data_IF_904457207453
#
_entry.id   IF_904457207453
#
_cell.length_a   1.000
_cell.length_b   1.000
_cell.length_c   1.000
_cell.angle_alpha   90.00
_cell.angle_beta   90.00
_cell.angle_gamma   90.00
#
_symmetry.space_group_name_H-M   'P 1'
#
loop_
_entity.id
_entity.type
_entity.pdbx_description
1 polymer ?
#
# COMPACT_ATOMS: atom_id res chain seq x y z
N UNK A 1 0.18 -9.89 -10.27
CA UNK A 1 0.06 -8.92 -11.74
C UNK A 1 -0.08 -10.62 -12.82
N UNK A 2 0.89 -10.88 -13.37
CA UNK A 2 0.78 -12.21 -13.87
C UNK A 2 -0.52 -13.14 -13.53
N UNK A 3 -0.72 -13.89 -12.71
CA UNK A 3 -1.79 -14.88 -12.14
C UNK A 3 -3.02 -14.24 -12.51
N UNK A 4 -3.59 -12.68 -12.71
CA UNK A 4 -4.24 -11.74 -13.17
C UNK A 4 -4.52 -11.33 -14.30
N UNK A 5 -3.67 -11.44 -15.10
CA UNK A 5 -3.54 -10.98 -16.48
C UNK A 5 -3.73 -9.69 -16.39
N UNK A 6 -3.47 -8.47 -15.89
CA UNK A 6 -3.61 -7.18 -15.99
C UNK A 6 -2.61 -6.64 -16.73
N UNK A 7 -1.76 -6.83 -17.06
CA UNK A 7 -0.88 -6.09 -17.71
C UNK A 7 -0.15 -7.43 -18.65
N UNK A 8 0.48 -6.78 -20.10
CA UNK A 8 1.21 -7.25 -21.22
C UNK A 8 2.20 -7.80 -20.50
N UNK A 9 2.79 -7.20 -20.21
CA UNK A 9 4.56 -7.22 -19.60
C UNK A 9 5.11 -6.79 -18.55
N UNK A 10 5.89 -7.77 -17.73
CA UNK A 10 6.62 -7.55 -16.28
C UNK A 10 7.48 -7.57 -16.33
N UNK A 11 9.14 -6.48 -16.15
CA UNK A 11 10.01 -6.38 -16.40
C UNK A 11 10.53 -6.56 -14.91
N UNK A 12 11.56 -7.31 -14.33
CA UNK A 12 12.58 -7.55 -13.26
C UNK A 12 13.48 -6.88 -13.88
N UNK A 13 13.96 -5.90 -12.42
CA UNK A 13 15.13 -5.10 -12.52
C UNK A 13 15.41 -5.51 -11.16
N UNK A 14 16.96 -5.78 -11.22
CA UNK A 14 17.84 -6.50 -9.79
C UNK A 14 19.05 -5.34 -9.80
N UNK A 15 19.92 -5.26 -8.83
CA UNK A 15 21.55 -4.62 -9.09
C UNK A 15 22.04 -6.38 -9.01
N UNK A 16 21.51 -7.43 -8.85
CA UNK A 16 21.89 -8.72 -9.06
C UNK A 16 21.02 -8.86 -10.40
N UNK A 17 21.54 -9.37 -11.47
CA UNK A 17 21.00 -9.21 -12.76
C UNK A 17 20.68 -10.56 -13.14
N UNK A 18 21.47 -11.89 -11.83
CA UNK A 18 21.08 -13.27 -11.87
C UNK A 18 20.14 -13.64 -11.60
N UNK A 19 20.11 -12.83 -10.51
CA UNK A 19 18.93 -13.00 -9.15
C UNK A 19 17.45 -12.59 -10.17
N UNK A 20 17.39 -11.13 -10.37
CA UNK A 20 16.35 -10.72 -11.60
C UNK A 20 16.00 -11.83 -12.53
N UNK A 21 17.09 -12.57 -13.41
CA UNK A 21 17.03 -13.15 -14.43
C UNK A 21 16.21 -14.81 -13.63
N UNK A 22 16.52 -15.19 -13.04
CA UNK A 22 16.09 -16.48 -11.61
C UNK A 22 14.74 -16.24 -11.69
N UNK A 23 13.87 -15.31 -10.98
CA UNK A 23 12.78 -14.40 -10.99
C UNK A 23 11.89 -14.57 -12.07
N UNK A 24 12.33 -13.80 -12.99
CA UNK A 24 11.60 -13.55 -14.45
C UNK A 24 11.33 -15.38 -15.22
N UNK A 25 12.16 -15.81 -14.74
CA UNK A 25 11.89 -17.43 -15.29
C UNK A 25 10.94 -17.96 -14.73
N UNK A 26 11.41 -18.24 -13.38
CA UNK A 26 10.26 -18.89 -12.54
C UNK A 26 8.88 -18.41 -12.83
N UNK A 27 8.48 -17.06 -12.84
CA UNK A 27 6.99 -16.56 -13.10
C UNK A 27 7.10 -16.53 -14.64
N UNK A 28 7.79 -16.91 -15.18
CA UNK A 28 7.10 -17.04 -16.84
C UNK A 28 7.34 -18.21 -17.30
N UNK A 29 7.67 -19.19 -15.98
CA UNK A 29 6.90 -20.85 -16.31
C UNK A 29 5.96 -20.66 -15.92
N UNK A 30 5.05 -20.14 -15.03
CA UNK A 30 4.02 -20.00 -13.74
C UNK A 30 3.10 -19.22 -15.12
N UNK A 31 3.40 -18.80 -16.17
CA UNK A 31 2.29 -18.04 -16.78
C UNK A 31 1.92 -19.05 -17.72
N UNK A 32 2.27 -20.26 -18.47
CA UNK A 32 1.60 -21.20 -18.84
C UNK A 32 0.33 -22.09 -18.16
N UNK A 33 -0.16 -21.93 -16.54
CA UNK A 33 -1.09 -21.94 -16.40
C UNK A 33 -1.74 -21.71 -15.99
N UNK A 34 -1.87 -20.15 -16.39
CA UNK A 34 -2.92 -18.93 -16.47
C UNK A 34 -3.52 -18.67 -17.58
N UNK A 35 -4.64 -18.42 -17.36
CA UNK A 35 -5.21 -17.97 -18.59
C UNK A 35 -5.12 -16.06 -18.85
N UNK A 36 -3.68 -15.53 -18.98
CA UNK A 36 -2.91 -15.01 -19.60
C UNK A 36 -2.21 -15.23 -19.91
N UNK A 37 -1.60 -14.32 -20.85
CA UNK A 37 -0.16 -14.67 -22.10
C UNK A 37 0.94 -13.33 -21.90
N UNK A 38 0.93 -12.58 -20.23
CA UNK A 38 1.93 -11.90 -20.11
C UNK A 38 3.45 -12.26 -20.06
N UNK A 39 4.45 -11.36 -21.01
CA UNK A 39 5.82 -11.47 -20.99
C UNK A 39 6.26 -11.22 -19.91
N UNK A 40 6.98 -12.01 -19.28
CA UNK A 40 7.99 -11.90 -18.12
C UNK A 40 9.37 -12.16 -18.58
N UNK A 41 9.87 -11.06 -18.28
CA UNK A 41 11.57 -11.09 -18.86
C UNK A 41 12.32 -10.26 -17.52
N UNK A 42 13.63 -10.58 -17.48
CA UNK A 42 15.27 -9.56 -16.80
C UNK A 42 15.16 -7.95 -17.99
N UNK A 43 15.06 -7.13 -17.46
CA UNK A 43 15.55 -6.17 -18.31
C UNK A 43 16.62 -4.95 -17.10
N UNK A 44 16.63 -3.76 -17.48
CA UNK A 44 17.81 -2.72 -17.36
C UNK A 44 16.78 -1.62 -16.80
N UNK A 45 17.14 -0.57 -16.26
CA UNK A 45 16.68 1.17 -16.27
C UNK A 45 16.10 1.37 -17.29
N UNK A 46 16.52 1.17 -18.36
CA UNK A 46 16.33 1.48 -19.77
C UNK A 46 15.06 1.07 -20.15
N UNK A 47 14.56 0.03 -19.87
CA UNK A 47 13.32 -0.52 -19.98
C UNK A 47 12.07 0.63 -18.83
N UNK A 48 12.80 1.23 -18.06
CA UNK A 48 11.54 2.26 -17.31
C UNK A 48 11.08 3.06 -17.67
N UNK A 49 11.71 3.31 -19.07
CA UNK A 49 10.97 4.84 -19.86
C UNK A 49 9.88 5.08 -20.86
N UNK A 50 9.41 3.68 -20.77
CA UNK A 50 8.21 3.55 -21.64
C UNK A 50 7.35 2.93 -20.82
N UNK A 51 7.47 2.09 -19.57
CA UNK A 51 6.73 1.63 -18.70
C UNK A 51 5.57 2.57 -18.13
N UNK A 52 4.24 1.79 -17.96
CA UNK A 52 3.20 2.45 -17.40
C UNK A 52 3.42 3.06 -15.82
N UNK A 53 3.76 1.24 -15.50
CA UNK A 53 3.94 1.38 -13.86
C UNK A 53 5.59 0.67 -13.37
N UNK A 54 6.14 1.72 -12.58
CA UNK A 54 7.44 1.07 -11.92
C UNK A 54 6.95 0.91 -10.84
N UNK A 55 7.37 -0.39 -10.33
CA UNK A 55 7.23 -0.57 -8.71
C UNK A 55 8.59 -0.30 -8.23
N UNK A 56 8.91 -0.04 -7.06
CA UNK A 56 10.08 0.10 -6.30
C UNK A 56 9.73 -0.81 -5.12
N UNK A 57 10.15 -1.82 -4.97
CA UNK A 57 9.96 -2.85 -3.79
C UNK A 57 11.74 -3.05 -3.19
N UNK A 58 12.66 -2.40 -3.19
CA UNK A 58 13.95 -2.73 -2.72
C UNK A 58 14.61 -2.16 -1.21
N UNK A 59 14.21 -2.57 -0.75
CA UNK A 59 14.78 -2.63 0.90
C UNK A 59 15.28 -3.50 1.72
N UNK A 60 15.83 -2.64 2.80
CA UNK A 60 16.43 -3.77 3.45
C UNK A 60 15.21 -5.09 4.28
N UNK A 61 15.37 -5.95 4.45
CA UNK A 61 14.52 -6.51 5.29
C UNK A 61 14.29 -6.40 6.86
N UNK A 62 13.46 -6.34 7.38
CA UNK A 62 13.66 -6.01 8.82
C UNK A 62 13.37 -7.28 9.56
N UNK A 63 14.33 -7.47 10.43
CA UNK A 63 14.55 -8.65 11.43
C UNK A 63 13.66 -8.45 12.87
N UNK A 64 13.34 -9.97 13.15
CA UNK A 64 12.85 -9.63 14.22
C UNK A 64 13.62 -9.11 15.34
N UNK A 65 12.50 -8.36 16.03
CA UNK A 65 12.83 -7.38 17.06
C UNK A 65 12.79 -5.14 16.79
N UNK A 66 13.02 -5.38 15.63
CA UNK A 66 13.09 -4.31 14.92
C UNK A 66 12.19 -3.75 14.69
N UNK A 67 12.11 -2.20 14.84
CA UNK A 67 10.67 -1.38 14.29
C UNK A 67 10.78 -1.12 13.08
N UNK A 68 9.81 -0.22 12.01
CA UNK A 68 10.28 0.06 10.48
C UNK A 68 11.25 1.24 10.57
N UNK A 69 11.58 1.74 10.89
CA UNK A 69 12.42 3.04 11.36
C UNK A 69 13.82 2.17 11.39
N UNK A 70 13.53 1.57 11.88
CA UNK A 70 15.41 0.73 12.28
C UNK A 70 16.11 0.49 11.03
N UNK A 71 15.07 0.03 9.76
CA UNK A 71 15.22 -0.63 8.70
C UNK A 71 15.36 1.15 7.51
N UNK A 72 15.66 2.12 8.10
CA UNK A 72 14.87 3.36 7.16
C UNK A 72 15.95 3.98 6.43
N UNK A 73 17.44 3.92 6.83
CA UNK A 73 18.78 4.07 6.47
C UNK A 73 19.22 3.26 5.43
N UNK A 74 19.11 2.18 5.61
CA UNK A 74 19.10 1.32 4.82
C UNK A 74 18.46 0.97 3.21
N UNK A 75 16.89 1.42 4.23
CA UNK A 75 15.69 1.40 2.92
C UNK A 75 16.18 2.47 1.99
N UNK A 76 16.26 3.87 2.39
CA UNK A 76 16.79 5.33 1.63
C UNK A 76 17.90 5.24 0.84
N UNK A 77 19.03 4.41 1.66
CA UNK A 77 20.22 4.12 0.36
C UNK A 77 20.30 3.73 -0.71
N UNK A 78 19.41 2.13 -0.23
CA UNK A 78 18.89 1.09 -1.47
C UNK A 78 18.08 2.11 -2.81
N UNK A 79 17.06 3.05 -2.33
CA UNK A 79 16.34 3.47 -3.10
C UNK A 79 16.87 4.90 -3.52
N UNK A 80 17.89 5.71 -2.97
CA UNK A 80 18.33 6.96 -3.35
C UNK A 80 19.64 5.75 -4.45
N UNK A 81 20.31 4.96 -5.25
CA UNK A 81 20.19 4.52 -5.93
C UNK A 81 19.88 4.00 -7.48
N UNK A 82 18.54 3.77 -6.97
CA UNK A 82 17.23 3.02 -7.94
C UNK A 82 16.96 4.51 -8.49
N UNK A 83 16.65 5.52 -7.83
CA UNK A 83 16.31 7.25 -8.24
C UNK A 83 17.30 7.18 -9.09
N UNK A 84 18.67 7.36 -8.34
CA UNK A 84 20.24 7.87 -9.36
C UNK A 84 19.93 7.56 -10.97
N UNK A 85 19.75 6.20 -10.83
CA UNK A 85 19.43 5.24 -12.12
C UNK A 85 18.01 5.84 -13.13
N UNK A 86 17.12 6.14 -12.47
CA UNK A 86 15.94 6.48 -13.03
C UNK A 86 15.91 8.05 -13.46
N UNK A 87 16.71 8.65 -12.55
CA UNK A 87 16.56 10.32 -13.19
C UNK A 87 17.66 10.30 -14.13
N UNK A 88 18.11 9.13 -14.90
CA UNK A 88 19.07 9.68 -16.14
C UNK A 88 17.85 9.15 -17.08
N UNK A 89 16.68 8.74 -17.36
CA UNK A 89 15.67 8.81 -18.03
C UNK A 89 14.82 9.56 -18.16
N UNK A 90 13.54 9.85 -19.07
CA UNK A 90 11.98 10.67 -18.78
C UNK A 90 11.80 8.98 -18.42
N UNK A 91 10.52 9.60 -17.17
CA UNK A 91 10.14 8.93 -16.94
C UNK A 91 8.39 9.13 -17.09
N UNK A 92 7.74 8.35 -18.10
CA UNK A 92 6.44 8.53 -18.55
C UNK A 92 5.18 8.13 -17.71
N UNK A 93 5.77 7.29 -16.98
CA UNK A 93 4.68 5.73 -16.51
C UNK A 93 4.51 6.59 -14.77
N UNK A 94 3.43 6.27 -14.23
CA UNK A 94 3.26 6.00 -12.42
C UNK A 94 4.57 5.57 -11.38
N UNK A 95 5.00 5.91 -10.27
CA UNK A 95 6.18 5.13 -9.85
C UNK A 95 4.71 5.04 -8.49
N UNK A 96 5.13 3.51 -8.15
CA UNK A 96 4.68 3.10 -7.05
C UNK A 96 5.55 2.36 -5.96
N UNK A 97 5.34 3.01 -4.60
CA UNK A 97 6.51 2.16 -3.91
C UNK A 97 5.66 1.15 -2.81
N UNK A 98 6.55 0.32 -2.51
CA UNK A 98 6.16 -0.54 -1.36
C UNK A 98 6.93 -1.22 -0.57
N UNK A 99 8.29 -0.66 -1.00
CA UNK A 99 9.14 -0.54 0.51
C UNK A 99 9.09 0.27 1.68
N UNK A 100 9.43 -0.41 2.58
CA UNK A 100 9.21 0.70 4.10
C UNK A 100 10.37 1.55 4.46
N UNK A 101 10.02 2.71 5.19
CA UNK A 101 8.73 2.68 5.56
C UNK A 101 7.91 3.32 4.89
N UNK A 102 6.69 3.10 4.10
CA UNK A 102 6.17 3.26 3.01
C UNK A 102 5.88 4.64 2.46
N UNK A 103 4.89 5.62 3.74
CA UNK A 103 5.19 6.74 3.65
C UNK A 103 5.88 7.45 3.33
N UNK A 104 7.59 7.10 4.00
CA UNK A 104 8.28 8.29 4.21
C UNK A 104 9.20 7.57 2.69
N UNK A 105 9.73 6.67 2.30
CA UNK A 105 9.99 6.38 0.84
C UNK A 105 9.15 6.91 -0.03
N UNK A 106 7.97 6.53 -0.05
CA UNK A 106 7.17 7.84 -1.21
C UNK A 106 7.26 9.11 -1.15
N UNK A 107 7.12 9.98 -0.40
CA UNK A 107 7.95 11.19 -0.04
C UNK A 107 9.06 11.49 -0.61
N UNK A 108 10.02 10.49 0.07
CA UNK A 108 11.80 10.74 -0.64
C UNK A 108 11.83 10.07 -1.90
N UNK A 109 11.07 9.16 -2.93
CA UNK A 109 10.94 9.21 -3.98
C UNK A 109 10.36 10.47 -4.82
N UNK A 110 9.53 11.06 -4.40
CA UNK A 110 8.66 12.20 -5.43
C UNK A 110 9.53 13.33 -5.18
N UNK A 111 9.96 13.44 -4.46
CA UNK A 111 11.42 14.85 -3.81
C UNK A 111 12.20 14.33 -4.89
N UNK A 112 12.71 13.49 -4.75
CA UNK A 112 13.79 13.20 -5.63
C UNK A 112 13.73 12.91 -7.10
N UNK A 113 12.44 12.37 -7.61
CA UNK A 113 12.36 12.11 -8.77
C UNK A 113 11.93 13.87 -9.50
N UNK A 114 10.99 14.26 -8.80
CA UNK A 114 10.55 15.41 -8.85
C UNK A 114 8.94 15.37 -9.94
N UNK A 115 8.74 13.88 -9.68
CA UNK A 115 7.31 14.12 -10.41
C UNK A 115 5.75 14.66 -9.68
N UNK A 116 5.23 14.91 -10.21
CA UNK A 116 3.63 15.43 -9.60
C UNK A 116 3.20 14.29 -8.48
N UNK A 117 2.66 14.61 -7.57
CA UNK A 117 1.80 14.22 -6.50
C UNK A 117 1.17 12.71 -7.21
N UNK A 118 0.61 12.95 -8.06
CA UNK A 118 -0.64 11.61 -8.28
C UNK A 118 0.30 10.61 -9.28
N UNK A 119 1.45 10.88 -9.36
CA UNK A 119 2.41 9.83 -10.38
C UNK A 119 3.49 9.22 -8.97
N UNK A 120 3.49 9.68 -8.01
CA UNK A 120 4.17 9.03 -6.96
C UNK A 120 3.90 8.84 -5.88
N UNK A 121 3.11 7.55 -5.30
CA UNK A 121 2.73 7.18 -4.01
C UNK A 121 2.81 5.76 -3.55
N UNK A 122 2.43 5.03 -2.44
CA UNK A 122 2.65 3.89 -2.22
C UNK A 122 1.05 3.04 -1.53
N UNK A 123 1.63 1.40 -1.48
CA UNK A 123 0.58 0.99 -1.51
C UNK A 123 -0.25 1.63 0.24
N UNK A 124 0.55 1.98 1.07
CA UNK A 124 0.36 2.43 2.40
C UNK A 124 -0.37 1.97 3.09
N UNK A 125 -1.68 2.31 3.20
CA UNK A 125 -2.75 1.47 4.11
C UNK A 125 -3.69 0.43 3.60
N UNK A 126 -3.14 -0.05 2.28
CA UNK A 126 -4.07 -1.05 1.17
C UNK A 126 -4.17 -2.42 2.16
N UNK A 127 -2.82 -2.49 2.90
CA UNK A 127 -3.15 -4.15 3.15
C UNK A 127 -3.63 -3.82 4.85
N UNK A 128 -3.34 -2.87 5.39
CA UNK A 128 -4.13 -2.76 6.70
C UNK A 128 -5.44 -2.69 6.85
N UNK A 129 -5.67 -1.58 5.36
CA UNK A 129 -7.56 -1.80 5.13
C UNK A 129 -7.86 -3.34 4.94
N UNK A 130 -7.38 -4.49 4.13
CA UNK A 130 -7.61 -5.64 4.25
C UNK A 130 -7.52 -6.26 5.58
N UNK A 131 -6.27 -6.14 6.27
CA UNK A 131 -6.64 -7.24 7.74
C UNK A 131 -7.65 -6.35 8.26
N UNK A 132 -7.69 -5.40 8.54
CA UNK A 132 -8.69 -4.75 9.04
C UNK A 132 -10.09 -5.23 8.83
N UNK A 133 -10.53 -5.36 7.23
CA UNK A 133 -11.72 -6.15 6.89
C UNK A 133 -11.91 -7.43 7.01
N UNK A 134 -10.35 -8.48 7.30
CA UNK A 134 -10.17 -9.16 7.49
C UNK A 134 -11.12 -9.44 8.67
N UNK A 135 -10.41 -9.10 9.82
CA UNK A 135 -10.67 -9.49 11.33
C UNK A 135 -12.32 -9.16 11.75
N UNK A 136 -12.48 -7.61 11.10
CA UNK A 136 -14.66 -8.21 11.14
C UNK A 136 -15.29 -8.58 10.27
N UNK A 137 -14.88 -9.21 9.17
CA UNK A 137 -15.16 -10.68 9.07
C UNK A 137 -15.47 -11.80 9.76
N UNK A 138 -13.83 -11.78 10.19
CA UNK A 138 -13.91 -12.90 10.95
C UNK A 138 -14.39 -13.24 12.20
N UNK A 139 -14.73 -12.17 12.95
CA UNK A 139 -15.43 -11.90 14.08
C UNK A 139 -16.91 -12.24 13.76
N UNK A 140 -17.69 -11.48 12.85
CA UNK A 140 -18.75 -11.30 12.42
C UNK A 140 -19.43 -12.84 11.38
N UNK A 141 -18.25 -13.97 11.06
CA UNK A 141 -18.62 -15.28 9.91
C UNK A 141 -19.01 -14.44 9.24
N UNK A 142 -18.58 -13.47 8.33
CA UNK A 142 -18.98 -12.47 7.15
C UNK A 142 -17.68 -12.64 6.02
N UNK A 143 -18.17 -12.62 4.67
CA UNK A 143 -17.29 -12.54 3.76
C UNK A 143 -16.69 -11.05 3.72
N UNK A 144 -15.09 -10.74 3.61
CA UNK A 144 -14.36 -9.65 3.85
C UNK A 144 -14.65 -8.55 3.07
N UNK A 145 -15.20 -8.96 1.84
CA UNK A 145 -15.50 -7.67 0.72
C UNK A 145 -17.19 -6.97 1.22
N UNK A 146 -17.84 -7.73 1.99
CA UNK A 146 -18.94 -7.31 2.82
C UNK A 146 -18.57 -6.00 3.68
N UNK A 147 -17.14 -5.69 4.01
CA UNK A 147 -16.73 -4.77 5.10
C UNK A 147 -16.21 -3.56 4.29
N UNK A 148 -16.89 -2.88 4.47
CA UNK A 148 -16.44 -0.87 3.91
C UNK A 148 -16.03 0.01 4.56
N UNK A 149 -14.56 -0.15 4.84
CA UNK A 149 -14.04 0.87 5.63
C UNK A 149 -12.56 0.82 5.43
N UNK A 150 -11.47 1.82 5.55
CA UNK A 150 -10.51 2.36 5.63
C UNK A 150 -9.58 2.21 6.70
N UNK A 151 -8.13 2.03 6.74
CA UNK A 151 -7.17 1.70 7.96
C UNK A 151 -6.56 3.49 6.83
N UNK A 152 -6.39 4.13 7.88
CA UNK A 152 -6.09 5.36 7.56
C UNK A 152 -4.54 6.16 8.20
N UNK A 153 -3.98 7.34 7.93
CA UNK A 153 -2.58 7.47 8.46
C UNK A 153 -1.31 6.80 8.37
N UNK A 154 -0.16 6.74 8.87
CA UNK A 154 1.28 5.80 8.78
C UNK A 154 0.49 3.92 8.22
N UNK A 155 1.88 4.09 7.91
CA UNK A 155 1.49 2.26 7.78
C UNK A 155 2.35 2.02 8.67
N UNK A 156 1.94 1.59 10.13
CA UNK A 156 2.89 1.66 10.83
C UNK A 156 2.02 1.11 12.19
N UNK A 157 2.58 1.45 13.46
CA UNK A 157 1.71 1.23 14.42
C UNK A 157 0.72 2.28 14.61
N UNK A 158 0.90 3.27 14.46
CA UNK A 158 -0.37 4.36 14.32
C UNK A 158 -0.98 4.90 13.65
N UNK A 159 -1.36 3.54 13.22
CA UNK A 159 -2.38 3.90 11.79
C UNK A 159 -3.56 3.80 12.78
N UNK A 160 -4.78 4.32 11.60
CA UNK A 160 -6.19 4.17 12.70
C UNK A 160 -7.21 3.69 12.12
N UNK A 161 -8.41 3.21 12.37
CA UNK A 161 -9.69 2.98 11.75
C UNK A 161 -10.84 3.98 12.01
N UNK A 162 -10.90 4.82 10.86
CA UNK A 162 -12.30 5.96 11.33
C UNK A 162 -13.67 4.97 11.45
N UNK A 163 -13.93 4.62 13.17
CA UNK A 163 -15.47 3.67 12.82
C UNK A 163 -16.21 4.28 12.96
N UNK A 164 -16.47 5.40 12.51
CA UNK A 164 -17.31 6.15 12.21
C UNK A 164 -18.27 5.82 10.77
N UNK A 165 -16.88 5.89 10.23
CA UNK A 165 -17.44 5.56 8.31
C UNK A 165 -17.32 4.03 8.07
N UNK A 166 -16.71 2.99 9.75
CA UNK A 166 -17.69 1.54 9.21
C UNK A 166 -18.59 1.01 9.36
N UNK A 167 -18.39 0.36 8.10
CA UNK A 167 -19.88 -0.42 7.76
C UNK A 167 -19.60 -1.81 7.17
N UNK A 168 -20.95 -2.66 7.00
CA UNK A 168 -20.53 -3.88 6.46
C UNK A 168 -22.17 -4.11 5.96
N UNK A 169 -22.09 -3.94 4.55
CA UNK A 169 -22.78 -3.65 3.33
C UNK A 169 -23.69 -2.06 3.76
N UNK A 170 -22.83 -1.23 3.53
CA UNK A 170 -23.52 -0.23 3.83
C UNK A 170 -24.34 0.15 5.22
N UNK A 171 -24.64 -0.85 6.38
CA UNK A 171 -25.05 -0.54 7.23
C UNK A 171 -23.67 -0.37 8.72
N UNK A 172 -24.04 0.78 9.03
CA UNK A 172 -23.19 1.20 10.63
C UNK A 172 -22.75 0.27 11.36
N UNK A 173 -21.58 -0.25 11.68
CA UNK A 173 -21.69 -1.33 12.48
C UNK A 173 -21.81 -1.42 13.87
N UNK A 174 -22.06 -0.64 14.42
CA UNK A 174 -22.66 -0.16 15.72
C UNK A 174 -24.49 -0.24 15.81
N UNK A 175 -24.94 0.20 14.73
CA UNK A 175 -26.37 -0.38 14.62
C UNK A 175 -26.60 -1.71 14.53
N UNK A 176 -26.06 -2.40 13.59
CA UNK A 176 -25.66 -3.97 13.53
C UNK A 176 -25.38 -4.63 15.31
N UNK A 177 -24.63 -4.11 15.35
CA UNK A 177 -24.24 -4.46 16.96
C UNK A 177 -25.43 -4.39 18.26
N UNK A 178 -26.09 -3.49 17.53
CA UNK A 178 -27.04 -3.12 18.41
C UNK A 178 -28.63 -4.12 18.15
N UNK A 179 -28.54 -4.24 16.93
CA UNK A 179 -29.86 -4.86 16.51
C UNK A 179 -29.52 -6.60 16.18
N UNK A 180 -28.49 -7.32 16.05
CA UNK A 180 -28.28 -8.23 16.15
C UNK A 180 -26.93 -8.51 17.26
N UNK A 181 -26.76 -8.64 18.07
CA UNK A 181 -25.98 -8.81 19.28
C UNK A 181 -24.73 -9.78 19.02
N UNK A 182 -25.95 -10.72 19.28
CA UNK A 182 -25.25 -12.45 18.66
C UNK A 182 -24.66 -12.40 17.79
N UNK A 183 -24.49 -11.85 16.21
CA UNK A 183 -23.53 -11.83 15.24
C UNK A 183 -22.77 -10.87 15.34
N UNK A 184 -22.66 -9.69 15.57
CA UNK A 184 -22.34 -8.74 15.70
C UNK A 184 -21.57 -8.13 17.06
N UNK A 185 -22.26 -8.45 18.41
CA UNK A 185 -21.79 -8.44 19.69
C UNK A 185 -20.08 -8.04 19.86
N UNK A 186 -19.52 -9.47 19.46
CA UNK A 186 -18.01 -9.28 20.03
C UNK A 186 -17.23 -7.92 19.10
N UNK A 187 -17.94 -7.11 17.73
CA UNK A 187 -17.33 -5.92 17.28
C UNK A 187 -17.00 -5.03 18.37
N UNK A 188 -15.64 -5.15 18.49
CA UNK A 188 -14.88 -3.85 19.29
C UNK A 188 -13.88 -2.94 18.46
N UNK A 189 -13.92 -1.88 18.81
CA UNK A 189 -12.55 -1.06 18.28
C UNK A 189 -11.27 -1.55 18.78
N UNK A 190 -10.87 -1.63 19.80
CA UNK A 190 -9.82 -1.60 20.12
C UNK A 190 -9.93 -3.41 19.68
N UNK A 191 -10.54 -4.55 19.47
CA UNK A 191 -9.85 -5.94 19.18
C UNK A 191 -9.47 -5.37 17.51
N UNK A 192 -10.18 -4.76 17.13
CA UNK A 192 -10.38 -4.66 15.14
C UNK A 192 -8.99 -4.04 15.05
N UNK A 193 -9.11 -2.56 16.16
CA UNK A 193 -7.15 -2.05 15.88
C UNK A 193 -6.35 -2.91 15.88
N UNK A 194 -6.26 -3.51 17.33
CA UNK A 194 -5.33 -4.60 18.17
C UNK A 194 -4.85 -5.70 16.92
N UNK A 195 -5.81 -6.10 16.53
CA UNK A 195 -5.88 -7.71 15.50
C UNK A 195 -4.96 -6.76 14.60
N UNK A 196 -5.47 -5.82 13.73
CA UNK A 196 -5.19 -5.32 12.58
C UNK A 196 -3.45 -5.08 12.52
N UNK A 197 -2.86 -4.50 13.80
CA UNK A 197 -1.35 -4.38 13.80
C UNK A 197 -0.77 -5.40 14.08
N UNK A 198 -1.40 -6.08 15.19
CA UNK A 198 -0.18 -7.34 14.95
C UNK A 198 -0.39 -8.43 14.00
N UNK A 199 -1.25 -8.53 13.22
CA UNK A 199 -1.06 -9.18 12.00
C UNK A 199 -0.31 -9.46 11.05
N UNK A 200 0.45 -8.60 11.02
CA UNK A 200 1.54 -8.16 10.36
C UNK A 200 3.37 -8.79 11.09
N UNK A 201 2.99 -8.52 12.16
CA UNK A 201 4.02 -9.24 13.12
C UNK A 201 4.29 -10.93 13.22
N UNK A 202 2.98 -11.29 13.37
CA UNK A 202 2.66 -12.52 13.60
C UNK A 202 2.79 -13.28 12.19
N UNK A 203 2.66 -12.73 10.99
CA UNK A 203 3.44 -13.60 9.42
C UNK A 203 5.09 -13.04 9.58
N UNK A 204 5.46 -12.05 9.73
CA UNK A 204 6.94 -11.89 10.50
C UNK A 204 7.73 -12.99 11.07
N UNK A 205 7.42 -13.14 11.79
CA UNK A 205 7.37 -13.97 13.22
C UNK A 205 7.57 -15.59 12.67
N UNK A 206 6.00 -15.66 11.87
CA UNK A 206 6.40 -16.81 11.45
C UNK A 206 6.50 -17.31 10.05
N UNK A 207 6.94 -16.59 9.27
CA UNK A 207 7.64 -17.12 7.62
C UNK A 207 8.71 -15.91 7.64
N UNK A 208 9.43 -15.10 8.04
CA UNK A 208 10.42 -14.17 7.73
C UNK A 208 9.54 -13.00 7.17
N UNK A 209 8.53 -12.95 6.18
CA UNK A 209 8.27 -11.65 5.97
C UNK A 209 7.10 -11.80 5.06
N UNK A 210 6.32 -10.33 4.68
CA UNK A 210 4.70 -10.54 3.91
C UNK A 210 5.41 -10.49 2.49
N UNK A 211 4.21 -11.26 2.24
CA UNK A 211 4.52 -11.60 0.21
C UNK A 211 3.16 -11.37 -0.41
N UNK A 212 2.44 -12.70 -0.02
CA UNK A 212 1.36 -12.50 -0.95
C UNK A 212 0.31 -11.61 -0.92
N UNK A 213 0.01 -11.00 0.52
CA UNK A 213 -1.15 -9.39 1.11
C UNK A 213 -0.46 -8.78 0.43
N UNK A 214 0.75 -8.10 0.35
CA UNK A 214 1.24 -7.11 -0.26
C UNK A 214 1.98 -6.77 -1.91
N UNK A 215 1.70 -8.14 -2.49
CA UNK A 215 1.76 -8.47 -4.05
C UNK A 215 0.53 -8.39 -4.40
N UNK A 216 -0.93 -8.27 -3.64
CA UNK A 216 -2.32 -8.54 -3.90
C UNK A 216 -2.64 -7.20 -4.04
N UNK A 217 -2.16 -6.51 -2.85
CA UNK A 217 -2.53 -4.97 -2.77
C UNK A 217 -2.23 -4.51 -3.96
N UNK A 218 -0.35 -4.33 -3.84
CA UNK A 218 0.03 -3.26 -5.10
C UNK A 218 -0.68 -4.29 -6.94
N UNK A 219 -1.05 -5.69 -6.88
CA UNK A 219 -1.93 -5.86 -8.05
C UNK A 219 -3.34 -5.45 -8.41
N UNK A 220 -4.04 -4.88 -7.28
CA UNK A 220 -5.21 -4.51 -7.14
C UNK A 220 -5.04 -2.80 -7.74
N UNK A 221 -4.28 -1.96 -6.99
CA UNK A 221 -3.91 -1.19 -7.27
C UNK A 221 -3.30 -0.36 -8.90
N UNK A 222 -2.01 -1.22 -8.90
CA UNK A 222 -1.48 -1.41 -11.07
C UNK A 222 -3.04 -1.82 -11.36
N UNK A 223 -3.58 -2.39 -11.02
CA UNK A 223 -5.05 -2.90 -11.94
C UNK A 223 -5.73 -1.45 -12.41
N UNK A 224 -6.18 -0.90 -10.90
CA UNK A 224 -6.79 0.42 -11.02
C UNK A 224 -6.71 1.46 -12.25
N UNK A 225 -4.85 1.22 -11.99
CA UNK A 225 -4.04 2.38 -13.09
C UNK A 225 -4.56 2.19 -14.56
N UNK A 226 -3.85 0.79 -14.85
CA UNK A 226 -4.06 -0.21 -15.99
C UNK A 226 -5.22 -0.03 -16.69
N UNK A 227 -6.27 -0.49 -15.96
CA UNK A 227 -7.53 -0.73 -16.35
C UNK A 227 -8.50 0.97 -16.71
N UNK A 228 -7.67 2.04 -15.74
CA UNK A 228 -8.93 3.32 -15.85
C UNK A 228 -9.79 3.00 -14.83
N UNK A 229 -9.38 2.20 -13.61
CA UNK A 229 -11.20 1.81 -13.24
C UNK A 229 -11.35 2.76 -12.31
N UNK A 230 -11.03 4.01 -12.01
CA UNK A 230 -11.50 5.31 -10.73
C UNK A 230 -11.95 4.58 -9.46
N UNK A 231 -11.14 3.76 -9.15
CA UNK A 231 -11.69 2.97 -8.18
C UNK A 231 -11.28 3.87 -6.52
N UNK A 232 -12.06 3.51 -5.52
CA UNK A 232 -11.62 4.05 -4.24
C UNK A 232 -10.97 3.07 -3.66
N UNK A 233 -9.33 3.55 -3.40
CA UNK A 233 -8.31 2.56 -2.92
C UNK A 233 -7.58 3.19 -1.84
N UNK A 234 -7.44 2.70 -0.74
CA UNK A 234 -6.36 3.59 0.55
C UNK A 234 -4.87 3.61 -0.09
N UNK A 235 -4.33 4.51 -0.44
CA UNK A 235 -2.72 5.08 -0.80
C UNK A 235 -2.47 5.80 0.02
N UNK A 236 -1.16 5.98 0.07
CA UNK A 236 0.02 6.86 1.00
C UNK A 236 0.37 7.77 -0.17
N UNK A 237 0.03 9.14 -0.41
CA UNK A 237 0.05 10.00 -0.64
C UNK A 237 0.19 11.35 -0.46
N UNK A 238 1.02 12.73 -0.95
CA UNK A 238 1.21 13.84 -0.39
C UNK A 238 -0.29 14.51 0.09
N UNK A 239 -0.09 15.02 1.34
CA UNK A 239 -1.62 15.63 1.61
C UNK A 239 -0.85 17.19 1.80
N UNK A 240 -1.53 18.02 0.63
CA UNK A 240 -1.83 19.55 0.91
C UNK A 240 -2.71 19.85 1.68
N UNK A 241 -3.19 19.85 2.39
CA UNK A 241 -4.84 20.35 3.43
C UNK A 241 -5.76 19.63 3.33
N UNK A 242 -6.03 18.27 3.06
CA UNK A 242 -6.66 17.70 3.26
C UNK A 242 -6.35 17.07 4.75
N UNK A 243 -7.68 17.06 5.56
CA UNK A 243 -7.75 16.81 7.31
C UNK A 243 -6.86 17.72 8.10
N UNK A 244 -6.45 18.59 7.16
CA UNK A 244 -5.66 19.90 8.00
C UNK A 244 -4.08 19.57 7.67
N UNK A 245 -3.84 18.27 7.00
CA UNK A 245 -2.57 18.18 6.91
C UNK A 245 -1.80 18.38 5.76
N UNK A 246 -0.56 19.25 5.91
CA UNK A 246 0.32 19.43 4.87
C UNK A 246 1.52 18.61 5.19
N UNK A 247 2.04 18.60 3.75
CA UNK A 247 3.94 18.26 3.63
C UNK A 247 4.28 16.97 4.35
N UNK A 248 3.41 15.85 4.22
CA UNK A 248 2.99 14.56 4.59
C UNK A 248 2.43 13.38 3.56
N UNK A 249 3.17 12.47 3.40
CA UNK A 249 2.77 11.20 2.57
C UNK A 249 1.81 10.58 3.65
N UNK A 250 0.66 10.03 4.01
CA UNK A 250 -0.69 9.55 4.58
C UNK A 250 -1.29 8.80 4.11
N UNK A 251 -1.64 7.32 4.26
CA UNK A 251 -2.44 6.59 3.80
C UNK A 251 -3.63 7.09 3.71
N UNK A 252 -5.07 7.36 2.79
CA UNK A 252 -5.60 8.20 2.61
C UNK A 252 -6.86 7.21 1.48
N UNK A 253 -8.22 7.23 1.27
CA UNK A 253 -8.63 6.97 0.01
C UNK A 253 -8.87 7.97 -0.37
N UNK A 254 -8.39 7.48 -2.12
CA UNK A 254 -8.06 7.74 -3.29
C UNK A 254 -8.78 7.62 -4.55
N UNK A 255 -9.58 8.38 -5.40
CA UNK A 255 -9.49 7.44 -6.38
C UNK A 255 -8.37 7.68 -7.38
N UNK A 256 -8.11 6.30 -7.89
CA UNK A 256 -6.94 6.04 -8.72
C UNK A 256 -7.81 5.56 -10.41
N UNK A 257 -6.87 6.19 -11.10
CA UNK A 257 -6.73 6.15 -12.66
C UNK A 257 -5.87 5.70 -13.39
N UNK A 258 -6.10 5.74 -14.74
CA UNK A 258 -5.05 6.10 -15.72
C UNK A 258 -3.69 7.07 -15.44
N UNK A 259 -4.24 8.13 -14.68
CA UNK A 259 -3.10 8.91 -14.27
C UNK A 259 -2.82 8.89 -13.00
N UNK A 260 -3.12 8.34 -12.46
CA UNK A 260 -2.38 7.71 -10.82
C UNK A 260 -3.58 8.53 -9.96
N UNK A 261 -2.92 8.87 -8.76
CA UNK A 261 -3.94 9.20 -7.70
C UNK A 261 -5.01 10.55 -8.19
N UNK A 262 -5.75 10.59 -8.73
CA UNK A 262 -6.77 12.01 -9.33
C UNK A 262 -7.39 12.71 -8.24
N UNK A 263 -7.64 12.31 -7.37
CA UNK A 263 -8.30 12.27 -6.05
C UNK A 263 -8.44 12.24 -4.86
N UNK A 264 -8.14 12.84 -3.57
CA UNK A 264 -8.15 12.09 -2.33
C UNK A 264 -9.66 12.29 -1.87
N UNK A 265 -10.46 11.59 -1.16
CA UNK A 265 -11.21 11.20 -0.92
C UNK A 265 -11.62 11.41 0.72
N UNK A 266 -11.87 12.49 1.11
CA UNK A 266 -11.79 13.41 2.72
C UNK A 266 -13.47 12.25 3.10
N UNK A 267 -13.23 11.73 4.07
CA UNK A 267 -14.19 11.29 5.15
C UNK A 267 -14.59 12.03 6.13
N UNK A 268 -15.65 12.47 6.60
CA UNK A 268 -16.20 13.08 7.78
C UNK A 268 -15.65 12.36 8.34
N UNK A 269 -14.44 12.80 9.45
CA UNK A 269 -13.94 12.05 10.62
C UNK A 269 -14.56 12.63 11.52
N UNK A 270 -14.66 11.96 12.76
CA UNK A 270 -15.26 12.73 14.37
C UNK A 270 -13.88 13.17 14.67
N UNK A 271 -14.18 14.56 15.72
CA UNK A 271 -12.92 15.17 16.56
C UNK A 271 -12.14 14.27 16.70
N UNK A 272 -12.20 13.06 17.50
CA UNK A 272 -11.10 12.11 18.35
C UNK A 272 -10.52 11.49 17.01
N UNK A 273 -11.17 10.70 16.09
CA UNK A 273 -10.56 10.82 14.77
C UNK A 273 -9.66 10.91 13.73
N UNK A 274 -10.10 12.13 14.09
CA UNK A 274 -9.50 13.68 13.47
C UNK A 274 -7.74 14.00 14.32
N UNK A 275 -8.09 13.67 15.64
CA UNK A 275 -6.79 13.94 16.28
C UNK A 275 -5.95 12.33 16.24
N UNK A 276 -6.18 11.40 16.19
CA UNK A 276 -5.84 9.99 15.61
C UNK A 276 -4.66 10.04 14.57
N UNK A 277 -5.66 10.63 13.54
CA UNK A 277 -4.79 11.10 12.14
C UNK A 277 -3.70 12.05 12.56
N UNK A 278 -3.90 12.96 12.95
CA UNK A 278 -3.04 13.80 13.19
C UNK A 278 -1.93 13.62 13.81
N UNK A 279 -2.23 12.72 14.91
CA UNK A 279 -0.87 11.82 15.38
C UNK A 279 -0.02 11.12 14.70
N UNK A 280 -0.71 10.48 13.92
CA UNK A 280 -0.46 9.46 12.83
C UNK A 280 0.62 10.10 11.92
N UNK A 281 0.19 11.55 11.25
CA UNK A 281 0.82 11.87 10.18
C UNK A 281 1.94 13.30 11.17
N UNK A 282 2.22 13.38 12.67
CA UNK A 282 3.18 13.81 13.32
C UNK A 282 3.66 12.70 13.48
N UNK A 283 3.56 11.13 13.92
CA UNK A 283 4.47 10.14 13.49
C UNK A 283 5.47 10.36 12.28
N UNK A 284 5.15 10.54 11.03
CA UNK A 284 5.36 10.10 9.89
C UNK A 284 6.61 11.54 9.47
N UNK A 285 6.08 12.56 10.18
CA UNK A 285 6.85 14.05 10.24
C UNK A 285 7.94 13.84 10.65
N UNK A 286 8.06 13.22 11.69
CA UNK A 286 9.16 12.90 12.77
C UNK A 286 10.11 12.48 12.30
N UNK A 287 9.83 11.96 11.13
CA UNK A 287 10.81 10.63 10.88
C UNK A 287 10.88 10.97 8.97
N UNK A 288 10.79 12.21 8.62
CA UNK A 288 10.89 12.31 7.08
C UNK A 288 12.33 12.42 6.86
N UNK A 289 12.92 12.17 5.68
CA UNK A 289 14.30 12.43 4.97
C UNK A 289 14.36 13.30 3.92
N UNK A 290 15.07 13.98 3.66
CA UNK A 290 15.93 15.35 2.86
C UNK A 290 16.02 14.91 1.59
#
# INVERSE_FOLDING_TARGET
MAIQGICDEIVLVDKDRTKAKSHSMDIADSVSFFNSSVIVRCGDYSDCKDADIIVISAGVPRLPGQTRLDVLDGSVECVRDIISNLNKIEIKGIIITITNPADIIADFVRKATGLPKNRVFSTGTSLDTARMRRTVADLCNIAPQSVIGFAMGEHGDSSMVPFSNLTIFGKNYKHLKEENPERFGKLSEKVITDQTHMRGMDIIEGKGSTEFGIGTALADMAKAVLMDEHRILPASTLLEGEYGQTNVHAGVPCIIGRNGIEQIIELKLTDEELKQFENSCNVIKQHMVE
#
